data_IF_587927261033
#
_entry.id   IF_587927261033
#
_cell.length_a   1.000
_cell.length_b   1.000
_cell.length_c   1.000
_cell.angle_alpha   90.00
_cell.angle_beta   90.00
_cell.angle_gamma   90.00
#
_symmetry.space_group_name_H-M   'P 1'
#
loop_
_entity.id
_entity.type
_entity.pdbx_description
1 polymer ?
#
# COMPACT_ATOMS: atom_id res chain seq x y z
N UNK A 1 -15.98 -6.18 8.00
CA UNK A 1 -14.73 -6.09 7.56
C UNK A 1 -13.97 -5.10 8.72
N UNK A 2 -12.49 -6.10 8.53
CA UNK A 2 -11.67 -4.64 9.56
C UNK A 2 -11.05 -3.76 8.96
N UNK A 3 -10.22 -4.35 7.83
CA UNK A 3 -9.54 -3.51 7.06
C UNK A 3 -9.74 -4.26 5.09
N UNK A 4 -9.41 -3.44 4.54
CA UNK A 4 -9.26 -3.84 3.09
C UNK A 4 -7.77 -4.49 3.10
N UNK A 5 -7.60 -5.87 2.67
CA UNK A 5 -6.92 -6.73 2.46
C UNK A 5 -6.79 -7.26 0.81
N UNK A 6 -5.79 -6.70 -0.27
CA UNK A 6 -5.50 -6.74 -1.92
C UNK A 6 -4.27 -7.77 -2.08
N UNK A 7 -4.38 -8.91 -2.74
CA UNK A 7 -3.58 -9.65 -2.81
C UNK A 7 -2.73 -9.52 -4.74
N UNK A 8 -1.51 -9.28 -4.69
CA UNK A 8 -0.89 -9.19 -5.73
C UNK A 8 -0.11 -10.12 -6.44
N UNK A 9 0.22 -10.87 -7.26
CA UNK A 9 1.18 -12.13 -7.90
C UNK A 9 2.26 -11.34 -7.79
N UNK A 10 3.27 -12.03 -7.13
CA UNK A 10 4.57 -11.75 -6.84
C UNK A 10 5.58 -11.19 -8.50
N UNK A 11 5.38 -12.31 -9.20
CA UNK A 11 5.67 -11.97 -10.22
C UNK A 11 4.87 -10.48 -11.24
N UNK A 12 3.78 -10.10 -10.61
CA UNK A 12 3.47 -9.00 -11.19
C UNK A 12 3.90 -7.80 -10.69
N UNK A 13 3.89 -7.90 -9.40
CA UNK A 13 4.31 -7.36 -7.79
C UNK A 13 5.59 -7.76 -7.58
N UNK A 14 7.02 -7.35 -7.72
CA UNK A 14 8.15 -7.97 -7.38
C UNK A 14 8.69 -6.83 -5.83
N UNK A 15 9.48 -8.04 -5.31
CA UNK A 15 9.64 -6.39 -4.05
C UNK A 15 10.74 -5.88 -4.64
N UNK A 16 11.84 -5.72 -5.69
CA UNK A 16 12.22 -4.81 -6.28
C UNK A 16 11.62 -3.35 -6.69
N UNK A 17 9.93 -3.77 -7.29
CA UNK A 17 9.18 -2.82 -7.35
C UNK A 17 8.54 -1.85 -6.32
N UNK A 18 8.30 -2.62 -5.33
CA UNK A 18 7.86 -1.84 -3.75
C UNK A 18 8.73 -1.30 -3.20
N UNK A 19 10.06 -1.76 -3.48
CA UNK A 19 11.58 -0.90 -2.48
C UNK A 19 11.85 0.19 -3.41
N UNK A 20 11.73 0.03 -4.76
CA UNK A 20 11.77 1.43 -5.58
C UNK A 20 10.80 2.46 -5.92
N UNK A 21 9.24 1.84 -6.22
CA UNK A 21 8.18 2.36 -6.12
C UNK A 21 7.60 2.85 -4.99
N UNK A 22 8.15 2.52 -3.67
CA UNK A 22 7.92 3.13 -2.74
C UNK A 22 8.62 4.32 -1.86
N UNK A 23 8.34 5.55 -2.64
CA UNK A 23 9.04 6.92 -1.45
C UNK A 23 7.96 8.18 -1.57
N UNK A 24 8.35 8.68 -0.73
CA UNK A 24 7.64 10.04 -0.80
C UNK A 24 7.72 10.74 -2.42
N UNK A 25 6.15 11.10 -2.73
CA UNK A 25 6.12 11.45 -4.00
C UNK A 25 4.77 11.84 -4.54
N UNK A 26 4.24 12.72 -5.13
CA UNK A 26 2.84 13.20 -5.85
C UNK A 26 2.67 12.46 -6.49
N UNK A 27 1.63 11.37 -6.29
CA UNK A 27 1.36 10.42 -7.36
C UNK A 27 0.61 10.64 -8.51
N UNK A 28 -0.28 11.78 -8.32
CA UNK A 28 -1.14 12.14 -9.26
C UNK A 28 -0.21 13.17 -10.23
N UNK A 29 0.58 13.82 -9.71
CA UNK A 29 1.72 15.24 -10.44
C UNK A 29 2.74 13.95 -11.37
N UNK A 30 3.26 12.88 -10.36
CA UNK A 30 4.82 12.55 -11.07
C UNK A 30 3.92 10.88 -11.51
N UNK A 31 3.81 10.24 -10.81
CA UNK A 31 2.54 8.88 -11.73
C UNK A 31 2.24 9.05 -13.30
N UNK A 32 1.03 9.85 -12.35
CA UNK A 32 -0.18 9.49 -13.42
C UNK A 32 -0.42 10.71 -14.11
N UNK A 33 -0.03 12.04 -13.97
CA UNK A 33 0.63 13.09 -14.93
C UNK A 33 2.14 12.95 -15.90
N UNK A 34 2.50 11.40 -15.92
CA UNK A 34 3.74 12.12 -16.36
C UNK A 34 4.23 11.61 -17.40
N UNK A 35 4.50 13.50 -18.11
CA UNK A 35 4.56 13.29 -19.62
C UNK A 35 5.39 12.03 -20.16
N UNK A 36 6.70 11.73 -19.31
CA UNK A 36 7.75 11.50 -20.10
C UNK A 36 7.87 9.97 -19.80
N UNK A 37 8.20 9.06 -20.28
CA UNK A 37 8.02 7.67 -20.38
C UNK A 37 10.08 7.70 -20.85
N UNK A 38 10.45 7.12 -20.04
CA UNK A 38 11.84 6.83 -20.50
C UNK A 38 12.44 5.48 -21.43
N UNK A 39 13.17 6.14 -22.20
CA UNK A 39 13.04 4.89 -23.40
C UNK A 39 14.21 4.14 -22.86
N UNK A 40 13.98 2.91 -23.64
CA UNK A 40 14.79 1.98 -23.66
C UNK A 40 16.56 2.31 -23.57
N UNK A 41 17.20 3.18 -23.90
CA UNK A 41 18.30 3.15 -23.67
C UNK A 41 19.01 3.60 -21.98
N UNK A 42 18.06 4.03 -21.39
CA UNK A 42 18.22 4.38 -19.51
C UNK A 42 17.39 3.09 -18.92
N UNK A 43 17.72 2.05 -18.95
CA UNK A 43 16.81 0.96 -18.40
C UNK A 43 16.93 1.13 -16.68
N UNK A 44 17.38 1.06 -16.33
CA UNK A 44 17.56 1.59 -14.89
C UNK A 44 16.23 2.86 -14.65
N UNK A 45 16.24 3.82 -15.57
CA UNK A 45 15.40 4.65 -15.27
C UNK A 45 14.23 4.29 -15.86
N UNK A 46 14.01 3.25 -16.84
CA UNK A 46 12.55 2.35 -17.33
C UNK A 46 12.02 1.71 -16.20
N UNK A 47 13.32 0.98 -15.35
CA UNK A 47 12.76 0.18 -14.34
C UNK A 47 12.30 1.00 -13.19
N UNK A 48 12.65 1.99 -12.88
CA UNK A 48 11.74 2.82 -11.83
C UNK A 48 10.74 3.63 -12.01
N UNK A 49 10.75 4.01 -13.68
CA UNK A 49 9.29 4.11 -14.36
C UNK A 49 8.11 3.02 -13.96
N UNK A 50 8.48 1.84 -13.92
CA UNK A 50 7.13 0.79 -13.95
C UNK A 50 7.33 0.73 -12.37
N UNK A 51 8.43 0.66 -11.79
CA UNK A 51 8.33 0.43 -10.06
C UNK A 51 7.31 1.45 -9.64
N UNK A 52 7.56 2.56 -9.51
CA UNK A 52 6.50 3.75 -9.47
C UNK A 52 5.29 3.44 -9.50
N UNK A 53 4.89 2.76 -11.32
CA UNK A 53 3.32 2.82 -11.96
C UNK A 53 2.49 2.18 -11.33
N UNK A 54 3.27 0.75 -11.11
CA UNK A 54 3.12 -0.72 -10.43
C UNK A 54 3.11 -0.41 -9.03
N UNK A 55 3.72 0.18 -8.57
CA UNK A 55 3.27 0.40 -7.05
C UNK A 55 2.37 1.26 -6.56
N UNK A 56 2.07 2.41 -7.06
CA UNK A 56 1.12 3.61 -6.87
C UNK A 56 -0.06 3.47 -7.44
N UNK A 57 -0.22 1.97 -8.71
CA UNK A 57 -1.86 1.89 -8.80
C UNK A 57 -2.11 0.90 -8.21
N UNK A 58 -1.42 0.04 -7.18
CA UNK A 58 -1.81 -0.98 -6.31
C UNK A 58 -2.13 -0.38 -5.01
N UNK A 59 -1.17 0.58 -4.75
CA UNK A 59 -2.12 1.70 -3.24
C UNK A 59 -3.02 2.09 -3.78
N UNK A 60 -3.39 2.38 -4.71
CA UNK A 60 -4.55 3.68 -5.40
C UNK A 60 -5.60 2.59 -5.12
N UNK A 61 -5.79 1.80 -5.79
CA UNK A 61 -6.76 0.41 -5.96
C UNK A 61 -6.90 0.25 -4.80
N UNK A 62 -6.17 -0.06 -3.66
CA UNK A 62 -6.41 -0.46 -2.38
C UNK A 62 -7.13 0.59 -1.52
N UNK A 63 -6.52 1.60 -1.65
CA UNK A 63 -6.77 2.51 -0.92
C UNK A 63 -8.49 3.23 -1.53
N UNK A 64 -8.63 3.03 -2.85
CA UNK A 64 -10.52 3.17 -3.35
C UNK A 64 -11.18 2.14 -2.64
N UNK A 65 -10.51 0.81 -2.54
CA UNK A 65 -11.65 0.28 -2.07
C UNK A 65 -11.93 0.09 -0.39
N UNK A 66 -11.13 0.89 -0.14
CA UNK A 66 -10.82 1.47 1.15
C UNK A 66 -12.04 2.89 1.95
N UNK A 67 -11.81 3.59 0.72
CA UNK A 67 -13.13 4.69 0.64
C UNK A 67 -14.61 4.04 0.57
N UNK A 68 -14.56 3.60 -0.98
CA UNK A 68 -15.91 2.13 -0.92
C UNK A 68 -16.20 1.45 -0.04
N UNK A 69 -15.54 1.00 1.04
CA UNK A 69 -16.18 0.22 2.25
C UNK A 69 -16.28 1.23 3.81
N UNK A 70 -15.47 1.96 3.43
CA UNK A 70 -15.31 3.07 5.03
C UNK A 70 -13.99 2.90 6.04
N UNK A 71 -13.46 2.28 5.47
CA UNK A 71 -12.40 1.69 6.60
C UNK A 71 -11.14 2.17 6.56
N UNK A 72 -10.51 2.33 7.39
CA UNK A 72 -9.21 3.35 7.49
C UNK A 72 -7.75 2.64 7.31
N UNK A 73 -8.26 1.39 7.07
CA UNK A 73 -6.52 0.61 6.99
C UNK A 73 -7.02 -0.28 5.83
N UNK A 74 -5.93 -0.22 5.11
CA UNK A 74 -5.24 -1.35 3.91
C UNK A 74 -4.05 -1.71 4.34
N UNK A 75 -4.25 -2.98 3.73
CA UNK A 75 -3.19 -4.06 3.25
C UNK A 75 -3.19 -4.77 1.97
N UNK A 76 -1.74 -4.50 1.11
CA UNK A 76 -1.68 -4.75 -0.34
C UNK A 76 -0.20 -5.89 0.88
N UNK A 77 -0.53 -7.36 -0.48
CA UNK A 77 0.62 -8.42 0.12
C UNK A 77 0.73 -8.91 -1.66
N UNK A 78 1.93 -9.42 -1.30
CA UNK A 78 2.35 -9.90 -2.43
C UNK A 78 2.63 -12.18 -2.00
N UNK A 79 2.50 -12.04 -0.73
CA UNK A 79 2.43 -13.16 0.15
C UNK A 79 4.06 -13.08 0.53
N UNK A 80 4.75 -12.84 0.08
CA UNK A 80 6.14 -12.91 0.27
C UNK A 80 6.34 -11.43 1.25
N UNK A 81 5.61 -10.07 0.88
CA UNK A 81 5.48 -9.24 1.66
C UNK A 81 4.45 -8.09 1.99
N UNK A 82 4.34 -7.43 2.65
CA UNK A 82 2.95 -6.53 3.22
C UNK A 82 3.39 -5.36 3.15
N UNK A 83 2.51 -4.38 2.21
CA UNK A 83 2.51 -3.39 2.39
C UNK A 83 1.18 -2.47 3.24
N UNK A 84 1.31 -2.15 4.35
CA UNK A 84 0.44 -1.98 5.87
C UNK A 84 0.13 -0.50 5.59
N UNK A 85 -1.11 -0.25 5.35
CA UNK A 85 -1.38 1.69 5.46
C UNK A 85 -2.59 2.17 6.12
N UNK A 86 -2.60 3.19 6.50
CA UNK A 86 -4.04 3.58 7.32
C UNK A 86 -3.93 5.27 6.98
N UNK A 87 -5.35 5.69 7.76
CA UNK A 87 -5.95 7.01 6.81
C UNK A 87 -5.73 7.67 8.60
N UNK A 88 -5.99 7.04 8.96
CA UNK A 88 -6.86 7.65 10.16
C UNK A 88 -6.15 8.16 11.31
N UNK A 89 -4.25 8.51 10.92
CA UNK A 89 -3.74 8.98 11.78
C UNK A 89 -2.79 9.87 11.56
N UNK A 90 -3.02 10.70 10.19
CA UNK A 90 -2.12 11.04 8.96
C UNK A 90 -1.42 9.77 7.58
N UNK A 91 -1.33 9.69 6.83
CA UNK A 91 -1.33 8.59 6.03
C UNK A 91 -0.41 8.07 6.19
N UNK A 92 -0.33 6.90 6.78
CA UNK A 92 1.00 5.99 6.82
C UNK A 92 1.46 4.89 6.14
N UNK A 93 2.53 4.58 5.46
CA UNK A 93 2.45 3.21 5.11
C UNK A 93 4.28 2.76 5.42
N UNK A 94 3.58 1.31 5.53
CA UNK A 94 5.11 0.77 5.70
C UNK A 94 4.97 -0.58 5.19
N UNK A 95 5.94 -1.11 4.71
CA UNK A 95 6.68 -2.26 3.99
C UNK A 95 7.16 -3.22 4.90
N UNK A 96 6.51 -4.42 5.28
CA UNK A 96 7.69 -5.08 5.70
C UNK A 96 7.80 -6.55 4.90
N UNK A 97 8.88 -6.93 5.29
CA UNK A 97 9.44 -8.06 4.86
C UNK A 97 10.17 -9.81 5.48
N UNK A 98 8.84 -9.79 5.74
CA UNK A 98 9.39 -11.03 6.50
C UNK A 98 10.42 -11.83 6.59
N UNK A 99 10.86 -12.15 5.22
CA UNK A 99 12.35 -13.21 5.23
C UNK A 99 13.40 -12.70 5.76
N UNK A 100 13.40 -11.26 5.18
CA UNK A 100 14.72 -10.27 5.56
C UNK A 100 14.86 -9.62 7.49
N UNK A 101 13.61 -10.00 7.51
CA UNK A 101 13.43 -9.08 9.06
C UNK A 101 13.68 -10.25 10.01
N UNK A 102 13.22 -10.96 9.82
CA UNK A 102 13.30 -12.13 10.57
C UNK A 102 14.79 -12.70 10.81
N UNK A 103 15.85 -13.44 9.39
CA UNK A 103 17.17 -13.20 10.11
C UNK A 103 17.78 -11.82 10.45
N UNK A 104 17.21 -10.89 10.44
CA UNK A 104 18.08 -9.15 10.90
C UNK A 104 17.58 -9.23 12.33
N UNK A 105 16.31 -9.74 12.80
CA UNK A 105 15.98 -9.81 14.10
C UNK A 105 15.48 -10.69 15.01
N UNK A 106 16.84 -12.22 15.17
CA UNK A 106 16.37 -12.82 15.90
C UNK A 106 16.10 -13.10 16.89
N UNK A 107 16.19 -11.93 17.66
CA UNK A 107 15.63 -11.75 19.23
C UNK A 107 14.34 -11.86 19.43
N UNK A 108 13.84 -11.42 17.95
CA UNK A 108 12.24 -10.57 17.61
C UNK A 108 11.47 -11.27 16.93
N UNK A 109 11.85 -12.77 16.36
CA UNK A 109 11.26 -13.33 15.41
C UNK A 109 9.64 -13.55 15.22
N UNK A 110 9.53 -13.54 16.22
CA UNK A 110 7.95 -13.84 16.56
C UNK A 110 6.73 -12.62 15.59
N UNK A 111 7.57 -11.44 15.95
CA UNK A 111 7.11 -10.10 15.30
C UNK A 111 7.38 -10.03 13.90
N UNK A 112 8.58 -10.36 13.24
CA UNK A 112 9.38 -10.06 12.22
C UNK A 112 8.35 -11.20 11.46
N UNK A 113 7.80 -12.33 11.71
CA UNK A 113 6.68 -13.14 10.64
C UNK A 113 5.99 -12.76 9.62
N UNK A 114 5.95 -13.19 8.56
CA UNK A 114 4.38 -12.62 7.97
C UNK A 114 3.38 -12.93 9.14
N UNK A 115 2.91 -14.05 9.41
CA UNK A 115 1.91 -14.16 10.79
C UNK A 115 1.76 -12.80 11.54
N UNK A 116 3.01 -12.83 12.34
CA UNK A 116 3.28 -11.72 13.60
C UNK A 116 2.95 -10.33 13.03
N UNK A 117 3.44 -10.48 11.31
CA UNK A 117 3.03 -8.49 11.15
C UNK A 117 1.74 -8.64 10.93
N UNK A 118 1.09 -9.48 10.31
CA UNK A 118 -0.36 -9.38 10.22
C UNK A 118 -1.19 -9.24 10.87
N UNK A 119 -0.97 -10.40 12.62
CA UNK A 119 -1.71 -10.27 13.22
C UNK A 119 -1.30 -8.43 14.21
N UNK A 120 -0.41 -8.10 14.16
CA UNK A 120 0.15 -6.88 14.92
C UNK A 120 -0.52 -6.04 13.93
N UNK A 121 -0.88 -5.84 12.48
CA UNK A 121 -1.61 -5.03 11.78
C UNK A 121 -3.03 -5.27 12.01
N UNK A 122 -3.77 -6.09 12.19
CA UNK A 122 -4.99 -6.42 12.31
C UNK A 122 -5.47 -5.96 13.73
N UNK A 123 -4.58 -6.03 15.03
CA UNK A 123 -4.97 -5.54 16.35
C UNK A 123 -4.73 -3.88 16.23
N UNK A 124 -3.84 -3.44 15.42
CA UNK A 124 -4.15 -2.03 15.54
C UNK A 124 -5.38 -1.40 14.54
N UNK A 125 -5.77 -2.39 13.50
CA UNK A 125 -7.05 -2.00 12.62
C UNK A 125 -8.37 -2.59 13.17
N UNK A 126 -8.51 -2.60 14.36
CA UNK A 126 -9.08 -3.26 15.91
C UNK A 126 -9.42 -2.46 16.32
N UNK A 127 -8.37 -1.58 17.07
CA UNK A 127 -8.45 -0.59 17.99
C UNK A 127 -9.35 -0.99 19.19
N UNK A 128 -9.26 -0.17 19.90
CA UNK A 128 -9.97 -0.68 21.39
C UNK A 128 -10.98 -0.88 21.65
N UNK A 129 -11.37 -1.59 22.60
CA UNK A 129 -13.29 -1.74 22.62
C UNK A 129 -13.67 -1.07 22.64
N UNK A 130 -14.64 -0.78 21.65
CA UNK A 130 -15.73 0.19 21.37
C UNK A 130 -15.56 1.35 20.99
N UNK A 131 -14.19 1.14 20.25
CA UNK A 131 -13.46 2.52 19.05
C UNK A 131 -13.99 2.68 17.55
N UNK A 132 -14.87 3.95 17.40
CA UNK A 132 -14.95 3.59 16.24
C UNK A 132 -14.21 3.42 14.64
N UNK A 133 -13.88 2.93 14.13
CA UNK A 133 -13.04 2.68 13.18
C UNK A 133 -13.11 2.56 11.49
N UNK A 134 -14.24 3.09 11.89
CA UNK A 134 -15.30 3.14 10.63
C UNK A 134 -14.93 4.58 10.20
N UNK A 135 -15.09 5.11 8.61
CA UNK A 135 -15.40 6.21 8.36
C UNK A 135 -16.77 6.39 8.48
N UNK A 136 -17.19 7.64 8.43
CA UNK A 136 -18.75 7.98 8.87
C UNK A 136 -18.59 8.60 6.91
N UNK A 137 -20.27 8.04 7.02
CA UNK A 137 -20.99 8.47 5.21
C UNK A 137 -20.43 9.99 4.64
N UNK A 138 -20.59 10.92 5.57
CA UNK A 138 -19.83 11.90 5.58
C UNK A 138 -18.81 12.24 4.59
N UNK A 139 -17.86 11.73 5.98
CA UNK A 139 -16.13 11.89 5.40
C UNK A 139 -16.21 10.80 3.94
N UNK A 140 -16.55 9.13 4.06
CA UNK A 140 -16.42 9.03 2.97
C UNK A 140 -16.82 9.60 1.52
N UNK A 141 -18.15 10.26 1.66
CA UNK A 141 -18.71 11.04 0.18
C UNK A 141 -17.91 12.37 0.08
N UNK A 142 -17.02 13.02 0.82
CA UNK A 142 -16.30 14.13 1.11
C UNK A 142 -14.74 13.26 0.40
N UNK A 143 -14.25 12.47 0.78
CA UNK A 143 -13.11 11.64 0.42
C UNK A 143 -13.56 11.47 -1.34
N UNK A 144 -14.72 10.67 -1.86
CA UNK A 144 -15.00 10.27 -2.69
C UNK A 144 -14.93 11.40 -4.07
N UNK A 145 -15.71 12.30 -3.29
CA UNK A 145 -15.65 13.97 -4.22
C UNK A 145 -14.33 14.34 -4.33
N UNK A 146 -13.32 14.38 -3.61
CA UNK A 146 -12.32 15.07 -3.75
C UNK A 146 -10.75 13.74 -4.37
N UNK A 147 -11.37 12.91 -4.71
CA UNK A 147 -10.41 11.54 -5.01
C UNK A 147 -9.97 12.41 -6.86
N UNK A 148 -8.94 12.09 -6.96
CA UNK A 148 -8.13 12.55 -8.76
C UNK A 148 -8.28 11.31 -9.37
N UNK A 149 -8.57 11.24 -10.31
CA UNK A 149 -8.84 9.66 -11.40
C UNK A 149 -7.44 9.33 -11.96
N UNK A 150 -7.53 7.49 -12.03
CA UNK A 150 -6.35 7.29 -12.95
C UNK A 150 -7.41 7.25 -14.66
N UNK A 151 -6.37 7.84 -15.84
CA UNK A 151 -6.72 7.69 -16.93
C UNK A 151 -6.98 6.51 -17.56
N UNK A 152 -6.20 5.32 -16.67
CA UNK A 152 -6.11 4.27 -17.43
C UNK A 152 -6.28 3.33 -16.31
N UNK A 153 -7.14 1.65 -16.46
CA UNK A 153 -7.42 0.97 -15.58
C UNK A 153 -6.18 0.09 -15.71
N UNK A 154 -5.65 -0.79 -14.15
CA UNK A 154 -4.98 -1.58 -14.05
C UNK A 154 -5.29 -3.08 -13.46
#
# INVERSE_FOLDING_TARGET
MVYVSEYKLPHKLTAPHLRLGLHAMDIHKEVVNRKMIPTSVDPVARFQYHAEKLTASAITQTYHYMIESGLGYGLLTTGARLLCFSTSTGTSLKLSEPGPEVLAHPNNIHTCTAVGQYLAFTLMALGPPGGRQEIGQEERLRATENLKTWPEDF
#
